data_IF_842906535928
#
_entry.id   IF_842906535928
#
_cell.length_a   1.000
_cell.length_b   1.000
_cell.length_c   1.000
_cell.angle_alpha   90.00
_cell.angle_beta   90.00
_cell.angle_gamma   90.00
#
_symmetry.space_group_name_H-M   'P 1'
#
loop_
_entity.id
_entity.type
_entity.pdbx_description
1 polymer ?
#
# COMPACT_ATOMS: atom_id res chain seq x y z
N UNK A 1 27.89 34.74 -4.55
CA UNK A 1 26.83 33.51 -3.78
C UNK A 1 26.03 34.37 -2.55
N UNK A 2 24.88 33.98 -2.99
CA UNK A 2 24.28 34.47 -2.01
C UNK A 2 23.73 33.49 -1.07
N UNK A 3 24.56 33.68 0.59
CA UNK A 3 24.69 32.40 1.37
C UNK A 3 23.03 32.24 1.86
N UNK A 4 22.89 30.29 1.56
CA UNK A 4 21.55 29.63 1.61
C UNK A 4 20.81 30.45 2.86
N UNK A 5 19.33 30.43 2.60
CA UNK A 5 18.11 31.46 3.33
C UNK A 5 18.64 30.03 4.46
N UNK A 6 19.62 30.46 5.87
CA UNK A 6 19.71 29.68 7.44
C UNK A 6 17.82 28.77 7.53
N UNK A 7 17.21 30.19 7.60
CA UNK A 7 15.24 30.08 7.45
C UNK A 7 14.90 28.90 7.04
N UNK A 8 15.06 29.10 6.16
CA UNK A 8 14.46 27.78 5.24
C UNK A 8 15.22 26.56 5.04
N UNK A 9 16.15 26.51 4.75
CA UNK A 9 17.16 25.49 5.12
C UNK A 9 16.38 24.57 6.90
N UNK A 10 16.84 24.85 7.36
CA UNK A 10 16.12 24.83 8.89
C UNK A 10 14.73 24.61 9.13
N UNK A 11 14.30 25.41 8.27
CA UNK A 11 12.62 25.26 8.38
C UNK A 11 12.04 24.07 7.78
N UNK A 12 12.76 23.72 6.17
CA UNK A 12 12.57 22.70 5.99
C UNK A 12 12.75 20.62 6.41
N UNK A 13 13.69 21.11 7.75
CA UNK A 13 14.21 19.82 8.23
C UNK A 13 12.95 19.48 9.49
N UNK A 14 12.51 21.13 10.01
CA UNK A 14 11.78 20.86 10.94
C UNK A 14 10.23 20.70 10.63
N UNK A 15 9.98 21.18 9.36
CA UNK A 15 8.60 20.65 8.73
C UNK A 15 8.74 19.12 8.27
N UNK A 16 9.91 18.38 8.45
CA UNK A 16 9.72 17.30 8.16
C UNK A 16 9.52 16.38 9.17
N UNK A 17 10.30 16.50 10.01
CA UNK A 17 9.64 16.45 11.29
C UNK A 17 8.25 16.41 12.10
N UNK A 18 8.07 17.10 11.82
CA UNK A 18 6.26 17.55 11.94
C UNK A 18 5.55 16.22 10.98
N UNK A 19 5.47 16.35 9.80
CA UNK A 19 5.04 15.72 8.72
C UNK A 19 5.23 14.17 8.99
N UNK A 20 6.44 13.69 9.57
CA UNK A 20 6.87 12.43 9.71
C UNK A 20 6.08 12.09 11.14
N UNK A 21 6.10 12.79 11.93
CA UNK A 21 5.35 12.67 13.33
C UNK A 21 3.76 12.13 13.02
N UNK A 22 3.31 13.08 12.25
CA UNK A 22 1.80 12.93 11.96
C UNK A 22 2.01 11.23 10.61
N UNK A 23 2.79 11.37 10.01
CA UNK A 23 3.07 9.77 9.05
C UNK A 23 3.29 8.49 10.09
N UNK A 24 3.84 8.63 11.66
CA UNK A 24 4.37 7.72 12.22
C UNK A 24 2.47 7.35 13.29
N UNK A 25 2.12 8.34 13.44
CA UNK A 25 1.03 8.20 14.70
C UNK A 25 0.06 7.09 13.10
N UNK A 26 0.19 7.11 11.96
CA UNK A 26 -0.87 7.06 11.19
C UNK A 26 -0.03 5.63 10.77
N UNK A 27 0.78 5.10 11.02
CA UNK A 27 1.24 4.04 10.77
C UNK A 27 1.62 2.85 12.09
N UNK A 28 1.29 3.74 13.05
CA UNK A 28 0.67 2.97 14.54
C UNK A 28 -0.57 2.65 14.93
N UNK A 29 -1.58 3.64 13.65
CA UNK A 29 -3.06 3.35 13.95
C UNK A 29 -3.29 1.87 12.93
N UNK A 30 -2.45 1.85 11.66
CA UNK A 30 -2.58 1.44 10.64
C UNK A 30 -2.04 -0.60 11.15
N UNK A 31 -1.16 -0.57 12.22
CA UNK A 31 -0.76 -1.80 13.11
C UNK A 31 -1.63 -1.95 13.77
N UNK A 32 -2.19 -1.27 15.02
CA UNK A 32 -3.37 -1.43 15.70
C UNK A 32 -4.41 -2.13 14.62
N UNK A 33 -5.02 -1.55 13.66
CA UNK A 33 -6.23 -1.88 13.26
C UNK A 33 -5.52 -3.68 12.51
N UNK A 34 -4.83 -3.51 12.39
CA UNK A 34 -4.05 -4.91 11.88
C UNK A 34 -3.85 -6.11 12.70
N UNK A 35 -3.27 -6.05 14.20
CA UNK A 35 -3.44 -6.70 15.06
C UNK A 35 -4.89 -6.84 15.82
N UNK A 36 -5.94 -5.78 15.34
CA UNK A 36 -7.07 -6.13 16.03
C UNK A 36 -8.05 -6.77 15.06
N UNK A 37 -7.64 -6.70 13.60
CA UNK A 37 -8.04 -7.39 12.88
C UNK A 37 -8.14 -8.93 12.23
N UNK A 38 -6.74 -8.94 12.22
CA UNK A 38 -6.12 -10.20 11.57
C UNK A 38 -5.06 -11.31 12.47
N UNK A 39 -5.89 -11.08 13.25
CA UNK A 39 -5.53 -12.91 14.18
C UNK A 39 -4.97 -13.96 13.59
N UNK A 40 -5.87 -14.52 13.08
CA UNK A 40 -5.13 -15.75 11.77
C UNK A 40 -4.18 -15.42 10.92
N UNK A 41 -3.82 -14.08 10.72
CA UNK A 41 -2.60 -14.22 9.84
C UNK A 41 -1.24 -14.63 10.65
N UNK A 42 -0.20 -15.41 9.86
CA UNK A 42 1.22 -15.93 9.85
C UNK A 42 1.86 -15.51 10.63
N UNK A 43 2.42 -16.05 11.48
CA UNK A 43 3.72 -15.28 12.81
C UNK A 43 4.66 -14.18 11.97
N UNK A 44 5.43 -14.62 10.46
CA UNK A 44 6.12 -13.99 9.55
C UNK A 44 5.42 -12.55 9.60
N UNK A 45 4.13 -12.65 8.96
CA UNK A 45 3.61 -11.10 8.52
C UNK A 45 3.31 -10.77 9.75
N UNK A 46 2.97 -10.61 10.78
CA UNK A 46 2.91 -10.13 12.42
C UNK A 46 4.34 -9.63 12.69
N UNK A 47 4.80 -10.35 12.33
CA UNK A 47 6.90 -9.81 12.91
C UNK A 47 7.13 -8.99 11.71
N UNK A 48 7.02 -9.11 10.50
CA UNK A 48 7.04 -8.22 9.70
C UNK A 48 6.36 -6.87 10.19
N UNK A 49 5.36 -6.48 10.37
CA UNK A 49 4.39 -5.74 10.84
C UNK A 49 4.88 -4.81 11.89
N UNK A 50 5.57 -5.92 13.58
CA UNK A 50 6.67 -5.05 14.18
C UNK A 50 7.70 -4.46 13.55
N UNK A 51 8.31 -5.56 13.13
CA UNK A 51 9.41 -4.53 12.30
C UNK A 51 9.67 -3.14 11.93
N UNK A 52 7.90 -3.20 10.91
CA UNK A 52 8.21 -1.95 10.32
C UNK A 52 7.60 -0.92 10.87
N UNK A 53 7.38 -1.09 11.70
CA UNK A 53 6.88 -0.07 12.92
C UNK A 53 8.34 0.26 14.30
N UNK A 54 8.99 -0.49 14.02
CA UNK A 54 9.86 -0.35 15.57
C UNK A 54 11.20 0.43 14.24
N UNK A 55 11.17 -0.04 12.95
CA UNK A 55 12.14 1.33 12.06
C UNK A 55 11.48 2.22 11.71
N UNK A 56 10.04 2.21 11.71
CA UNK A 56 9.08 3.58 11.61
C UNK A 56 9.88 4.59 12.47
N UNK A 57 9.17 4.31 13.66
CA UNK A 57 10.13 4.70 15.30
C UNK A 57 10.74 4.92 15.29
N UNK A 58 12.41 4.45 14.88
CA UNK A 58 13.60 4.93 14.89
C UNK A 58 14.05 5.74 14.52
N UNK A 59 13.48 5.70 12.97
CA UNK A 59 13.10 6.89 12.37
C UNK A 59 13.11 7.98 13.04
N UNK A 60 11.90 8.25 13.13
CA UNK A 60 11.36 9.69 14.85
C UNK A 60 12.31 9.68 15.31
N UNK A 61 12.73 8.84 15.84
CA UNK A 61 13.89 8.87 17.36
C UNK A 61 14.86 10.29 16.82
N UNK A 62 15.56 9.27 15.54
CA UNK A 62 16.65 9.68 15.07
C UNK A 62 16.29 11.01 14.00
N UNK A 63 15.19 11.48 13.59
CA UNK A 63 14.86 12.40 13.06
C UNK A 63 14.67 13.78 13.59
N UNK A 64 13.93 13.32 15.16
CA UNK A 64 14.14 13.82 16.08
C UNK A 64 15.34 14.95 17.07
N UNK A 65 16.17 13.89 17.23
CA UNK A 65 17.63 14.09 17.21
C UNK A 65 18.42 14.99 16.14
N UNK A 66 18.15 14.67 14.85
CA UNK A 66 18.88 15.25 14.14
C UNK A 66 18.43 16.70 13.97
N UNK A 67 17.03 17.16 14.28
CA UNK A 67 16.51 18.17 14.38
C UNK A 67 17.05 18.94 15.30
N UNK A 68 16.83 18.76 16.20
CA UNK A 68 17.34 19.27 17.97
C UNK A 68 18.39 19.65 18.10
N UNK A 69 19.70 18.56 17.45
CA UNK A 69 20.89 18.94 17.27
C UNK A 69 21.39 20.35 16.26
N UNK A 70 20.72 20.13 15.16
CA UNK A 70 21.39 21.09 14.11
C UNK A 70 20.15 22.66 14.16
N UNK A 71 19.10 22.59 15.13
CA UNK A 71 17.96 23.88 14.93
C UNK A 71 17.95 24.12 15.95
N UNK A 72 18.36 23.58 17.69
CA UNK A 72 18.27 24.20 18.69
C UNK A 72 19.69 24.05 19.60
N UNK A 73 20.77 23.43 19.63
CA UNK A 73 22.04 22.53 19.97
C UNK A 73 22.75 23.92 19.49
N UNK A 74 22.79 24.02 18.00
CA UNK A 74 23.60 24.44 17.46
C UNK A 74 22.98 25.63 16.35
N UNK A 75 22.36 26.29 16.82
CA UNK A 75 21.78 27.01 15.88
C UNK A 75 22.68 28.35 15.81
N UNK A 76 22.80 28.98 14.63
CA UNK A 76 23.60 29.98 14.04
C UNK A 76 24.92 29.46 14.10
N UNK A 77 25.27 28.48 14.42
CA UNK A 77 26.71 27.59 14.22
C UNK A 77 27.17 26.63 13.01
N UNK A 78 27.10 27.03 11.66
CA UNK A 78 27.57 26.77 10.71
C UNK A 78 28.66 25.62 10.28
N UNK A 79 29.28 25.89 11.27
CA UNK A 79 30.39 24.77 10.88
C UNK A 79 30.04 23.37 11.78
N UNK A 80 28.82 23.32 12.45
CA UNK A 80 27.81 21.71 13.12
C UNK A 80 27.63 21.42 11.88
N UNK A 81 26.97 22.29 10.64
CA UNK A 81 26.62 21.24 9.60
C UNK A 81 27.71 20.99 8.55
N UNK A 82 28.88 20.96 9.08
CA UNK A 82 30.12 20.21 8.15
C UNK A 82 30.26 19.11 8.70
N UNK A 83 29.71 19.08 9.96
CA UNK A 83 29.67 17.41 10.36
C UNK A 83 28.28 16.50 10.88
N UNK A 84 28.83 15.81 10.09
CA UNK A 84 27.72 14.72 10.33
C UNK A 84 27.19 13.51 11.77
N UNK A 85 26.11 13.94 11.84
CA UNK A 85 26.01 13.39 13.11
C UNK A 85 25.60 12.11 13.04
N UNK A 86 25.74 11.41 14.14
CA UNK A 86 25.69 9.72 14.40
C UNK A 86 24.37 9.56 13.63
N UNK A 87 23.18 10.19 14.40
CA UNK A 87 21.60 10.02 14.09
C UNK A 87 21.26 9.87 12.95
N UNK A 88 21.88 10.83 12.13
CA UNK A 88 21.89 11.07 10.55
C UNK A 88 22.61 9.68 9.79
N UNK A 89 23.70 8.88 10.35
CA UNK A 89 24.31 7.84 10.05
C UNK A 89 23.65 6.84 10.39
N UNK A 90 22.47 6.59 11.50
CA UNK A 90 21.79 5.78 11.91
C UNK A 90 20.54 5.87 11.34
N UNK A 91 19.70 7.22 10.84
CA UNK A 91 18.63 7.28 9.96
C UNK A 91 19.13 6.47 8.59
N UNK A 92 19.97 6.78 7.94
CA UNK A 92 20.54 6.42 6.83
C UNK A 92 20.24 5.04 7.09
N UNK A 93 20.64 4.12 7.60
CA UNK A 93 20.66 2.79 8.12
C UNK A 93 19.51 2.51 8.23
N UNK A 94 18.65 2.85 9.37
CA UNK A 94 17.13 2.11 9.33
C UNK A 94 16.63 2.53 7.40
N UNK A 95 16.56 3.82 6.98
CA UNK A 95 15.90 3.82 5.72
C UNK A 95 16.44 3.17 4.69
N UNK A 96 17.73 2.90 4.76
CA UNK A 96 18.31 1.56 3.37
C UNK A 96 18.37 0.14 3.98
N UNK A 97 17.54 0.22 5.39
CA UNK A 97 16.66 -1.37 5.59
C UNK A 97 15.13 -1.19 5.53
N UNK A 98 14.55 -0.16 5.83
CA UNK A 98 13.36 -0.33 5.36
C UNK A 98 12.65 -0.85 4.35
N UNK A 99 12.97 0.41 3.25
CA UNK A 99 12.70 1.01 1.85
C UNK A 99 12.79 -0.52 0.78
N UNK A 100 14.42 -1.46 1.14
CA UNK A 100 14.27 -2.58 0.44
C UNK A 100 13.44 -3.59 0.92
N UNK A 101 13.09 -3.70 2.15
CA UNK A 101 12.28 -4.76 2.80
C UNK A 101 10.82 -4.44 2.06
N UNK A 102 10.28 -3.26 1.86
CA UNK A 102 9.16 -3.04 1.12
C UNK A 102 9.17 -3.18 -0.20
N UNK A 103 10.02 -2.99 -1.18
CA UNK A 103 9.89 -3.23 -2.00
C UNK A 103 10.53 -4.60 -2.43
N UNK A 104 11.10 -5.48 -1.51
CA UNK A 104 11.13 -6.84 -1.82
C UNK A 104 9.40 -7.52 -1.64
N UNK A 105 8.59 -7.45 -0.64
CA UNK A 105 7.25 -7.50 0.07
C UNK A 105 6.40 -7.44 -1.47
N UNK A 106 6.82 -6.15 -2.26
CA UNK A 106 6.16 -6.04 -3.41
C UNK A 106 6.13 -7.01 -4.49
N UNK A 107 7.73 -7.13 -4.37
CA UNK A 107 8.09 -8.46 -5.51
C UNK A 107 7.87 -9.98 -4.97
N UNK A 108 7.52 -10.11 -3.78
CA UNK A 108 7.36 -11.48 -3.46
C UNK A 108 5.83 -11.49 -3.91
N UNK A 109 4.86 -10.79 -3.54
CA UNK A 109 3.05 -10.75 -4.22
C UNK A 109 3.52 -10.97 -4.96
N UNK A 110 4.08 -9.90 -6.53
CA UNK A 110 3.94 -9.98 -7.88
C UNK A 110 4.56 -11.42 -8.23
N UNK A 111 5.44 -11.99 -7.35
CA UNK A 111 5.74 -13.07 -8.03
C UNK A 111 4.84 -14.61 -7.99
N UNK A 112 4.39 -14.11 -6.77
CA UNK A 112 3.48 -15.18 -6.20
C UNK A 112 1.91 -15.23 -7.04
N UNK A 113 1.70 -14.05 -7.76
CA UNK A 113 0.65 -13.68 -8.62
C UNK A 113 1.00 -14.32 -9.79
N UNK A 114 1.82 -14.31 -10.46
CA UNK A 114 2.48 -14.71 -11.64
C UNK A 114 2.59 -16.06 -11.93
N UNK A 115 2.71 -16.47 -10.76
CA UNK A 115 2.37 -18.06 -10.72
C UNK A 115 0.77 -18.47 -10.71
N UNK A 116 -0.03 -17.93 -10.16
CA UNK A 116 -1.12 -17.70 -10.05
C UNK A 116 -2.34 -17.36 -11.81
N UNK A 117 -1.59 -17.06 -12.40
CA UNK A 117 -2.32 -16.48 -13.90
C UNK A 117 -1.92 -18.11 -14.97
N UNK A 118 -2.94 -17.89 -15.53
CA UNK A 118 -2.89 -19.05 -16.87
C UNK A 118 -1.45 -18.95 -17.85
N UNK A 119 -1.22 -20.25 -18.00
CA UNK A 119 0.23 -20.68 -18.92
C UNK A 119 -0.15 -20.13 -20.24
N UNK A 120 -0.78 -18.77 -20.45
CA UNK A 120 -1.04 -18.46 -22.01
C UNK A 120 0.57 -18.60 -22.84
N UNK A 121 1.20 -19.39 -23.14
CA UNK A 121 2.26 -19.71 -23.97
C UNK A 121 3.40 -19.77 -23.14
N UNK A 122 4.22 -20.43 -23.96
CA UNK A 122 5.51 -21.50 -22.90
C UNK A 122 6.78 -20.57 -22.87
N UNK A 123 6.30 -19.33 -23.76
CA UNK A 123 8.02 -18.44 -23.36
C UNK A 123 7.75 -17.16 -22.29
N UNK A 124 6.35 -16.67 -22.41
CA UNK A 124 6.05 -15.71 -20.92
C UNK A 124 6.45 -15.73 -19.60
N UNK A 125 6.09 -16.83 -19.11
CA UNK A 125 6.63 -17.19 -17.79
C UNK A 125 8.14 -17.20 -17.31
N UNK A 126 8.58 -17.65 -18.35
CA UNK A 126 10.07 -17.52 -18.07
C UNK A 126 11.14 -16.06 -18.21
N UNK A 127 10.58 -15.41 -19.40
CA UNK A 127 11.01 -14.06 -19.50
C UNK A 127 10.60 -13.23 -18.44
N UNK A 128 9.42 -13.52 -18.01
CA UNK A 128 8.69 -12.40 -16.80
C UNK A 128 9.41 -13.19 -15.05
N UNK A 129 9.80 -14.44 -15.06
CA UNK A 129 10.76 -14.75 -13.91
C UNK A 129 12.26 -14.04 -14.62
N UNK A 130 12.53 -14.16 -15.03
CA UNK A 130 14.52 -13.69 -15.21
C UNK A 130 14.00 -11.96 -15.09
N UNK A 131 13.33 -11.40 -15.28
CA UNK A 131 12.92 -9.69 -14.73
C UNK A 131 12.72 -9.43 -13.57
N UNK A 132 12.31 -10.33 -12.45
CA UNK A 132 12.29 -10.58 -11.29
C UNK A 132 13.25 -10.78 -10.61
N UNK A 133 14.29 -11.60 -10.92
CA UNK A 133 15.21 -11.94 -10.39
C UNK A 133 16.38 -10.76 -10.87
N UNK A 134 15.95 -10.09 -11.49
CA UNK A 134 17.11 -9.14 -11.92
C UNK A 134 16.82 -8.03 -10.83
N UNK A 135 15.29 -7.36 -11.29
CA UNK A 135 15.30 -6.37 -9.88
C UNK A 135 15.29 -6.76 -8.37
N UNK A 136 14.85 -7.90 -8.24
CA UNK A 136 15.85 -8.55 -6.77
C UNK A 136 17.30 -8.05 -6.57
N UNK A 137 18.07 -8.68 -7.93
CA UNK A 137 19.84 -8.22 -7.68
C UNK A 137 19.83 -6.48 -7.49
N UNK A 138 19.20 -5.87 -8.60
CA UNK A 138 19.25 -4.51 -8.18
C UNK A 138 18.95 -3.43 -7.05
N UNK A 139 17.64 -4.26 -6.48
CA UNK A 139 17.53 -3.34 -5.17
C UNK A 139 18.50 -4.07 -3.94
N UNK A 140 18.87 -5.24 -4.24
CA UNK A 140 20.28 -5.80 -2.69
C UNK A 140 21.50 -4.78 -3.35
N UNK A 141 21.66 -5.45 -4.76
CA UNK A 141 22.95 -3.80 -5.33
C UNK A 141 23.11 -2.60 -4.41
N UNK A 142 21.79 -2.13 -4.89
CA UNK A 142 21.85 -0.62 -4.45
C UNK A 142 21.72 -0.26 -2.89
N UNK A 143 21.30 -1.39 -2.21
CA UNK A 143 21.44 -1.21 -0.66
C UNK A 143 22.21 -1.57 -0.11
N UNK A 144 23.62 -2.68 -0.64
CA UNK A 144 24.73 -2.78 -0.40
C UNK A 144 25.63 -1.21 -0.20
N UNK A 145 25.09 -1.06 -1.97
CA UNK A 145 26.21 0.60 -2.03
C UNK A 145 25.65 1.50 -1.30
N UNK A 146 24.28 2.03 -0.90
CA UNK A 146 24.10 2.49 -0.30
C UNK A 146 24.56 2.31 1.20
N UNK A 147 24.54 1.15 1.89
CA UNK A 147 25.16 0.65 3.10
C UNK A 147 27.02 0.92 3.42
N UNK A 148 27.52 1.07 2.45
CA UNK A 148 28.76 1.24 1.62
C UNK A 148 28.72 2.64 2.10
N UNK A 149 28.04 3.48 1.13
CA UNK A 149 28.22 4.70 1.28
C UNK A 149 28.60 5.56 2.57
N UNK A 150 27.00 5.14 3.82
CA UNK A 150 27.05 5.30 5.03
C UNK A 150 28.33 5.42 5.75
N UNK A 151 28.94 4.57 5.79
CA UNK A 151 30.23 4.29 5.94
C UNK A 151 31.31 5.14 5.67
N UNK A 152 31.27 5.35 4.40
CA UNK A 152 32.28 6.70 3.97
C UNK A 152 31.83 7.92 4.21
N UNK A 153 30.46 8.56 4.30
CA UNK A 153 30.06 9.43 4.20
C UNK A 153 30.47 10.13 5.98
N UNK A 154 31.59 11.04 5.63
CA UNK A 154 31.87 11.69 7.06
C UNK A 154 31.72 13.50 6.76
N UNK A 155 31.63 13.75 4.97
CA UNK A 155 30.90 15.52 5.44
C UNK A 155 29.64 15.68 4.85
N UNK A 156 29.13 16.84 5.29
CA UNK A 156 27.63 17.08 4.92
C UNK A 156 27.33 18.06 3.89
N UNK A 157 28.14 18.94 3.84
CA UNK A 157 28.32 20.32 2.53
C UNK A 157 29.34 19.71 1.69
N UNK A 158 30.30 18.63 1.85
CA UNK A 158 30.91 18.31 0.23
C UNK A 158 29.78 18.08 -0.53
N UNK A 159 30.14 18.12 -1.78
CA UNK A 159 28.96 17.48 -3.16
C UNK A 159 29.46 16.32 -3.12
N UNK A 160 29.08 15.48 -2.17
CA UNK A 160 29.75 14.12 -2.64
C UNK A 160 28.51 13.21 -3.04
N UNK A 161 28.57 13.26 -4.79
CA UNK A 161 28.02 12.70 -5.32
C UNK A 161 27.16 11.07 -5.24
N UNK A 162 27.48 10.91 -3.69
CA UNK A 162 27.13 9.50 -3.47
C UNK A 162 25.34 9.41 -3.25
N UNK A 163 25.26 10.10 -2.81
CA UNK A 163 23.30 10.41 -2.21
C UNK A 163 22.83 10.45 -2.96
N UNK A 164 23.13 11.50 -4.21
CA UNK A 164 21.94 11.53 -5.39
C UNK A 164 22.51 10.51 -6.23
N UNK A 165 23.60 9.58 -6.40
CA UNK A 165 23.68 8.30 -7.46
C UNK A 165 22.93 7.14 -6.71
N UNK A 166 22.52 6.97 -5.27
CA UNK A 166 21.65 5.99 -4.61
C UNK A 166 20.22 6.21 -5.00
N UNK A 167 19.83 7.82 -4.91
CA UNK A 167 18.47 8.35 -5.63
C UNK A 167 18.46 8.16 -7.14
N UNK A 168 18.79 8.21 -7.63
CA UNK A 168 19.19 7.98 -9.54
C UNK A 168 19.14 7.16 -9.58
N UNK A 169 19.30 5.72 -8.86
CA UNK A 169 19.63 4.52 -9.30
C UNK A 169 18.54 3.64 -8.48
N UNK A 170 17.76 4.10 -7.51
CA UNK A 170 16.56 4.15 -6.64
C UNK A 170 15.40 4.30 -7.80
N UNK A 171 15.17 5.38 -8.13
CA UNK A 171 13.95 5.79 -9.22
C UNK A 171 13.76 4.53 -10.35
N UNK A 172 14.66 4.20 -11.44
CA UNK A 172 14.28 3.30 -12.29
C UNK A 172 13.80 1.82 -11.64
N UNK A 173 14.56 1.40 -10.43
CA UNK A 173 14.19 0.14 -9.86
C UNK A 173 12.66 0.27 -9.06
N UNK A 174 12.03 1.58 -8.71
CA UNK A 174 10.68 1.49 -8.12
C UNK A 174 9.92 1.71 -8.86
N UNK A 175 10.10 2.84 -10.53
CA UNK A 175 9.29 2.49 -11.37
C UNK A 175 9.36 1.42 -12.17
N UNK A 176 10.10 0.29 -12.23
CA UNK A 176 10.44 -0.92 -12.56
C UNK A 176 9.60 -1.70 -12.11
N UNK A 177 9.19 -1.48 -9.98
CA UNK A 177 8.61 -2.50 -9.91
C UNK A 177 7.06 -2.16 -10.03
N UNK A 178 7.15 -0.86 -9.85
CA UNK A 178 5.59 -0.26 -9.79
C UNK A 178 5.03 -0.60 -11.41
N UNK A 179 5.28 -0.64 -12.61
CA UNK A 179 4.88 -0.91 -13.79
C UNK A 179 5.04 -2.49 -13.91
N UNK A 180 5.93 -3.21 -13.57
CA UNK A 180 5.73 -4.65 -13.06
C UNK A 180 4.05 -4.87 -12.77
N UNK A 181 3.89 -4.24 -11.91
CA UNK A 181 2.88 -4.44 -11.20
C UNK A 181 1.14 -4.31 -12.06
N UNK A 182 1.47 -3.18 -12.78
CA UNK A 182 0.55 -2.82 -13.63
C UNK A 182 0.11 -3.72 -14.89
N UNK A 183 1.70 -3.76 -15.31
CA UNK A 183 1.56 -5.01 -16.46
C UNK A 183 0.85 -5.95 -16.05
N UNK A 184 1.18 -6.66 -14.91
CA UNK A 184 -0.01 -8.19 -14.26
C UNK A 184 -0.90 -7.67 -14.23
N UNK A 185 -1.41 -6.95 -13.90
CA UNK A 185 -2.71 -6.37 -13.28
C UNK A 185 -3.69 -6.36 -14.79
N UNK A 186 -2.94 -6.25 -15.94
CA UNK A 186 -3.65 -6.01 -17.33
C UNK A 186 -4.16 -7.49 -17.73
N UNK A 187 -4.03 -7.90 -17.46
CA UNK A 187 -5.08 -9.73 -18.34
C UNK A 187 -6.06 -9.81 -17.29
N UNK A 188 -5.61 -9.06 -15.91
CA UNK A 188 -6.80 -9.73 -14.71
C UNK A 188 -8.00 -9.12 -14.98
N UNK A 189 -8.03 -7.48 -15.25
CA UNK A 189 -8.65 -6.26 -15.79
C UNK A 189 -9.74 -6.76 -17.24
N UNK A 190 -8.66 -6.90 -18.38
CA UNK A 190 -9.24 -7.16 -19.56
C UNK A 190 -10.18 -8.58 -19.68
N UNK A 191 -9.40 -9.41 -19.08
CA UNK A 191 -9.98 -11.32 -19.10
C UNK A 191 -10.98 -11.20 -18.01
N UNK A 192 -12.34 -10.94 -18.74
CA UNK A 192 -13.50 -11.22 -17.97
C UNK A 192 -13.94 -12.64 -17.47
N UNK A 193 -13.18 -13.43 -17.36
CA UNK A 193 -12.62 -14.97 -16.32
C UNK A 193 -12.48 -14.76 -14.91
N UNK A 194 -12.87 -14.59 -14.05
CA UNK A 194 -12.90 -14.85 -12.36
C UNK A 194 -11.66 -14.98 -12.04
N UNK A 195 -10.97 -14.17 -12.46
CA UNK A 195 -9.95 -13.95 -11.31
C UNK A 195 -10.73 -13.12 -10.27
N UNK A 196 -10.95 -13.84 -8.71
CA UNK A 196 -11.65 -13.81 -7.63
C UNK A 196 -11.80 -12.25 -7.16
N UNK A 197 -12.30 -11.22 -7.42
CA UNK A 197 -12.24 -9.65 -6.94
C UNK A 197 -11.31 -9.41 -5.79
N UNK A 198 -11.27 -10.10 -5.20
CA UNK A 198 -10.20 -10.31 -3.56
C UNK A 198 -9.57 -10.05 -4.39
N UNK A 199 -8.63 -10.63 -5.35
CA UNK A 199 -7.34 -11.24 -5.70
C UNK A 199 -7.11 -9.84 -6.66
N UNK A 200 -7.96 -9.65 -7.27
CA UNK A 200 -7.97 -8.65 -8.43
C UNK A 200 -7.69 -7.00 -7.66
N UNK A 201 -8.17 -6.80 -6.56
CA UNK A 201 -8.56 -5.44 -5.47
C UNK A 201 -7.25 -5.54 -4.70
N UNK A 202 -6.82 -6.65 -3.77
CA UNK A 202 -5.50 -6.30 -3.52
C UNK A 202 -4.24 -6.15 -4.11
N UNK A 203 -4.57 -6.48 -5.33
CA UNK A 203 -3.73 -6.07 -6.70
C UNK A 203 -3.18 -4.63 -6.97
N UNK A 204 -4.80 -3.67 -7.45
CA UNK A 204 -5.23 -2.53 -7.26
C UNK A 204 -4.74 -2.03 -6.45
N UNK A 205 -4.69 -1.98 -4.94
CA UNK A 205 -4.34 -1.34 -3.96
C UNK A 205 -2.70 -1.39 -3.97
N UNK A 206 -2.50 -2.50 -4.08
CA UNK A 206 -0.50 -3.12 -4.11
C UNK A 206 -0.30 -2.02 -5.25
N UNK A 207 -0.76 -1.92 -6.51
CA UNK A 207 -0.23 -0.56 -7.45
C UNK A 207 -0.51 0.54 -6.98
N UNK A 208 -1.59 0.74 -6.68
CA UNK A 208 -1.83 2.21 -6.39
C UNK A 208 -0.68 2.59 -4.79
N UNK A 209 -0.55 1.65 -3.98
CA UNK A 209 0.48 1.97 -3.11
C UNK A 209 2.16 1.95 -3.97
N UNK A 210 2.55 1.14 -5.21
CA UNK A 210 3.42 1.07 -5.31
C UNK A 210 4.04 2.42 -6.28
N UNK A 211 2.74 3.10 -7.34
CA UNK A 211 2.49 3.78 -7.91
C UNK A 211 2.81 5.15 -7.17
N UNK A 212 2.39 5.38 -5.80
CA UNK A 212 2.53 6.62 -4.97
C UNK A 212 4.10 6.16 -4.16
N UNK A 213 4.72 5.35 -4.06
CA UNK A 213 6.10 5.70 -3.56
C UNK A 213 7.08 5.95 -4.58
N UNK A 214 6.81 5.28 -6.03
CA UNK A 214 7.78 5.79 -6.94
C UNK A 214 7.38 7.34 -7.11
N UNK A 215 6.04 7.57 -7.40
CA UNK A 215 5.91 9.32 -7.69
C UNK A 215 6.35 9.74 -6.53
N UNK A 216 6.87 9.67 -5.36
CA UNK A 216 7.54 10.16 -4.67
C UNK A 216 9.22 10.51 -4.63
N UNK A 217 9.57 9.39 -4.99
CA UNK A 217 11.06 9.04 -5.12
C UNK A 217 10.92 10.04 -6.46
N UNK A 218 10.45 10.07 -7.64
CA UNK A 218 10.69 10.87 -8.67
C UNK A 218 10.81 12.27 -8.26
N UNK A 219 9.68 12.51 -7.24
CA UNK A 219 9.57 14.21 -6.79
C UNK A 219 11.02 14.47 -5.91
N UNK A 220 11.63 13.64 -5.29
CA UNK A 220 12.61 13.75 -4.62
C UNK A 220 13.67 14.06 -5.57
N UNK A 221 13.95 13.34 -6.45
CA UNK A 221 14.95 13.50 -7.75
C UNK A 221 15.08 14.33 -8.42
N UNK A 222 13.95 15.43 -8.84
CA UNK A 222 13.44 16.15 -9.12
C UNK A 222 14.15 17.67 -8.53
N UNK A 223 13.60 17.42 -7.55
CA UNK A 223 14.03 18.75 -6.02
C UNK A 223 15.16 18.60 -6.22
N UNK A 224 16.17 17.41 -5.98
CA UNK A 224 17.49 16.99 -5.67
C UNK A 224 18.09 17.96 -6.91
N UNK A 225 17.26 17.90 -8.49
CA UNK A 225 18.18 18.06 -9.41
C UNK A 225 17.90 19.71 -9.82
N UNK A 226 17.01 20.16 -9.43
CA UNK A 226 16.33 21.81 -9.30
C UNK A 226 17.04 22.37 -8.40
N UNK A 227 16.97 22.34 -7.20
CA UNK A 227 17.65 23.17 -5.98
C UNK A 227 18.14 21.92 -4.94
N UNK A 228 19.75 21.97 -5.07
CA UNK A 228 20.58 21.33 -4.09
C UNK A 228 21.00 22.18 -3.26
N UNK A 229 20.44 23.60 -2.64
CA UNK A 229 21.26 24.38 -2.12
C UNK A 229 19.70 24.60 -1.07
N UNK A 230 18.56 24.24 -0.94
CA UNK A 230 17.49 24.60 -0.13
C UNK A 230 17.14 23.28 0.96
N UNK A 231 18.08 22.74 0.86
CA UNK A 231 17.98 20.97 1.86
C UNK A 231 16.68 20.53 1.26
N UNK A 232 15.79 20.74 0.59
CA UNK A 232 14.32 20.35 0.80
C UNK A 232 14.30 18.83 0.25
N UNK A 233 15.13 18.62 -0.83
CA UNK A 233 15.69 17.02 -1.51
C UNK A 233 15.48 16.35 0.04
N UNK A 234 16.36 16.77 1.08
CA UNK A 234 17.06 15.73 2.77
C UNK A 234 15.58 15.76 2.90
N UNK A 235 14.71 16.80 2.82
CA UNK A 235 13.88 17.03 4.27
C UNK A 235 12.57 16.05 3.29
N UNK A 236 12.47 15.79 2.13
CA UNK A 236 11.05 14.91 1.36
C UNK A 236 12.25 13.31 1.37
N UNK A 237 13.21 13.18 1.19
CA UNK A 237 13.94 11.80 1.59
C UNK A 237 14.04 11.32 2.86
N UNK A 238 13.58 12.01 3.99
CA UNK A 238 13.36 11.86 5.48
C UNK A 238 11.84 11.16 5.39
N UNK A 239 10.88 11.77 4.51
CA UNK A 239 9.41 11.28 4.71
C UNK A 239 9.47 10.22 3.80
N UNK A 240 10.45 10.20 3.04
CA UNK A 240 10.25 8.78 2.16
C UNK A 240 9.75 7.53 2.77
N UNK A 241 10.79 6.89 4.07
CA UNK A 241 10.60 5.29 4.46
C UNK A 241 9.25 5.42 5.18
N UNK A 242 8.72 6.59 5.29
CA UNK A 242 7.20 6.48 6.29
C UNK A 242 6.27 6.36 5.40
N UNK A 243 6.34 6.97 4.74
CA UNK A 243 5.28 6.78 3.09
C UNK A 243 5.54 5.36 2.42
N UNK A 244 5.96 4.77 2.87
CA UNK A 244 6.82 2.97 2.40
C UNK A 244 6.30 2.65 3.13
N UNK A 245 6.31 2.66 4.34
CA UNK A 245 5.56 1.99 5.57
C UNK A 245 4.10 2.24 5.62
N UNK A 246 3.68 2.64 5.78
CA UNK A 246 2.13 3.49 5.50
C UNK A 246 1.42 2.44 3.99
N UNK A 247 2.33 2.78 3.14
CA UNK A 247 1.66 2.44 2.10
C UNK A 247 1.57 0.91 1.87
N UNK A 248 2.83 0.39 2.48
CA UNK A 248 3.05 -1.52 2.81
C UNK A 248 1.68 -1.47 3.54
N UNK A 249 1.52 -1.19 5.21
CA UNK A 249 0.72 -1.43 6.47
C UNK A 249 -0.84 -1.37 5.67
N UNK A 250 -1.12 0.01 4.82
CA UNK A 250 -2.13 0.11 4.11
C UNK A 250 -2.72 -1.38 3.10
N UNK A 251 -1.82 -1.56 2.03
CA UNK A 251 -1.91 -2.79 1.11
C UNK A 251 -2.20 -4.24 2.43
N UNK A 252 -1.73 -4.32 3.25
CA UNK A 252 -1.99 -4.93 4.21
C UNK A 252 -3.62 -5.43 5.04
N UNK A 253 -3.82 -3.97 5.36
CA UNK A 253 -5.01 -3.72 5.92
C UNK A 253 -6.49 -3.52 4.55
N UNK A 254 -6.28 -3.44 3.46
CA UNK A 254 -7.02 -3.64 2.68
C UNK A 254 -7.79 -4.86 2.14
N UNK A 255 -6.65 -6.11 2.70
CA UNK A 255 -7.20 -7.49 2.48
C UNK A 255 -8.51 -7.95 2.89
N UNK A 256 -9.13 -7.02 3.99
CA UNK A 256 -10.06 -7.99 4.83
C UNK A 256 -11.57 -6.78 3.99
N UNK A 257 -10.79 -5.57 3.99
CA UNK A 257 -12.27 -4.44 3.35
C UNK A 257 -12.60 -5.10 2.04
N UNK A 258 -11.69 -5.89 1.68
CA UNK A 258 -12.24 -6.86 -0.02
C UNK A 258 -12.27 -7.26 0.06
N UNK A 259 -12.07 -8.55 1.40
CA UNK A 259 -12.76 -9.98 1.62
C UNK A 259 -14.47 -9.56 1.79
N UNK A 260 -14.84 -8.44 2.48
CA UNK A 260 -16.29 -8.21 2.81
C UNK A 260 -17.06 -8.03 2.01
N UNK A 261 -16.73 -6.92 1.18
CA UNK A 261 -17.05 -6.32 -0.14
C UNK A 261 -17.29 -7.59 -1.32
N UNK A 262 -16.10 -8.35 -0.95
CA UNK A 262 -17.08 -9.85 -2.33
C UNK A 262 -17.72 -10.56 -1.86
N UNK A 263 -17.69 -10.95 -0.20
CA UNK A 263 -18.80 -11.62 0.41
C UNK A 263 -20.10 -11.02 -0.27
N UNK A 264 -20.10 -9.45 0.60
CA UNK A 264 -21.37 -9.22 0.00
C UNK A 264 -22.15 -9.34 -1.67
N UNK A 265 -21.00 -9.05 -2.59
CA UNK A 265 -21.11 -8.73 -4.16
C UNK A 265 -21.31 -10.40 -4.07
N UNK A 266 -21.31 -11.42 -3.65
CA UNK A 266 -21.59 -12.69 -4.17
C UNK A 266 -23.09 -12.82 -3.80
N UNK A 267 -23.43 -12.61 -2.45
CA UNK A 267 -24.46 -12.77 -1.58
C UNK A 267 -25.98 -11.71 -2.52
N UNK A 268 -25.24 -10.94 -3.06
CA UNK A 268 -26.74 -10.14 -3.66
C UNK A 268 -26.46 -10.64 -5.33
N UNK A 269 -25.55 -11.01 -6.12
CA UNK A 269 -26.05 -12.07 -7.14
C UNK A 269 -26.38 -13.28 -7.01
N UNK A 270 -25.99 -13.72 -5.96
CA UNK A 270 -27.28 -15.15 -5.78
C UNK A 270 -28.46 -14.88 -5.86
N UNK A 271 -28.84 -13.85 -4.70
CA UNK A 271 -30.22 -13.32 -4.51
C UNK A 271 -30.47 -12.89 -5.78
N UNK A 272 -30.31 -12.25 -6.52
CA UNK A 272 -30.79 -11.61 -7.70
C UNK A 272 -31.44 -12.85 -8.51
N UNK A 273 -30.24 -14.07 -8.51
CA UNK A 273 -30.30 -15.50 -9.67
C UNK A 273 -31.55 -16.19 -8.95
N UNK A 274 -31.58 -16.36 -7.51
CA UNK A 274 -32.52 -17.59 -6.80
C UNK A 274 -34.01 -16.62 -6.97
N UNK A 275 -33.54 -14.90 -7.67
CA UNK A 275 -34.84 -14.48 -7.39
C UNK A 275 -35.30 -14.17 -9.11
N UNK A 276 -34.79 -14.36 -10.35
CA UNK A 276 -34.62 -14.35 -11.47
C UNK A 276 -35.67 -15.90 -11.94
N UNK A 277 -34.66 -17.02 -11.08
CA UNK A 277 -35.48 -18.38 -11.09
C UNK A 277 -36.31 -18.63 -10.61
N UNK A 278 -37.34 -18.02 -9.78
CA UNK A 278 -38.68 -18.18 -8.79
C UNK A 278 -39.38 -17.57 -9.52
N UNK A 279 -39.45 -16.25 -10.39
CA UNK A 279 -40.66 -15.91 -11.46
C UNK A 279 -40.64 -17.04 -12.46
N UNK A 280 -41.68 -17.79 -12.24
CA UNK A 280 -42.12 -18.65 -13.67
C UNK A 280 -42.48 -17.35 -14.88
N UNK A 281 -41.66 -18.02 -15.50
CA UNK A 281 -42.12 -17.35 -16.82
C UNK A 281 -43.52 -17.75 -17.78
N UNK A 282 -44.45 -17.03 -16.88
CA UNK A 282 -45.85 -16.82 -17.47
C UNK A 282 -45.97 -16.67 -19.06
N UNK A 283 -45.98 -17.09 -19.78
CA UNK A 283 -46.25 -17.52 -21.75
C UNK A 283 -47.74 -16.69 -21.60
N UNK A 284 -47.67 -15.08 -21.73
CA UNK A 284 -48.91 -14.56 -22.11
C UNK A 284 -49.01 -13.12 -21.43
N UNK A 285 -48.24 -12.72 -20.54
CA UNK A 285 -48.33 -11.09 -20.29
C UNK A 285 -46.98 -10.26 -20.32
N UNK A 286 -47.18 -9.21 -21.11
CA UNK A 286 -46.14 -7.92 -21.59
C UNK A 286 -46.52 -7.53 -20.06
N UNK A 287 -44.81 -7.35 -19.55
CA UNK A 287 -44.69 -7.53 -18.02
C UNK A 287 -44.19 -5.88 -18.36
N UNK A 288 -44.30 -4.38 -18.17
CA UNK A 288 -43.58 -2.95 -17.82
C UNK A 288 -42.63 -3.16 -16.79
N UNK A 289 -41.48 -3.34 -17.28
CA UNK A 289 -40.94 -3.22 -16.16
C UNK A 289 -40.64 -1.94 -14.62
N UNK A 290 -41.39 -2.44 -14.03
CA UNK A 290 -41.67 -1.49 -12.92
C UNK A 290 -40.31 -2.03 -11.89
N UNK A 291 -39.44 -0.84 -11.74
CA UNK A 291 -38.11 -0.85 -10.59
C UNK A 291 -38.72 -1.37 -9.29
N UNK A 292 -39.02 -2.10 -8.82
CA UNK A 292 -39.07 -2.74 -7.73
C UNK A 292 -37.86 -2.68 -6.85
N UNK A 293 -38.00 -1.69 -6.29
CA UNK A 293 -36.27 -1.44 -4.85
C UNK A 293 -36.53 -2.36 -3.84
N UNK A 294 -36.53 -3.46 -3.64
CA UNK A 294 -36.48 -3.78 -2.30
C UNK A 294 -34.86 -3.58 -1.08
N UNK A 295 -35.43 -2.51 -0.23
CA UNK A 295 -34.78 -2.67 1.21
C UNK A 295 -34.18 -3.57 2.08
N UNK A 296 -33.38 -4.26 1.60
CA UNK A 296 -32.81 -5.17 3.21
C UNK A 296 -32.81 -4.57 4.47
N UNK A 297 -33.85 -4.39 5.45
CA UNK A 297 -33.12 -3.64 6.34
C UNK A 297 -32.72 -4.42 7.42
N UNK A 298 -32.61 -5.51 7.76
CA UNK A 298 -31.47 -6.46 8.39
C UNK A 298 -30.99 -8.08 8.22
N UNK A 299 -30.27 -8.66 8.85
CA UNK A 299 -29.65 -9.86 8.54
C UNK A 299 -30.18 -10.65 10.00
N UNK A 300 -30.78 -11.64 10.35
CA UNK A 300 -30.49 -12.12 11.68
C UNK A 300 -30.59 -13.59 10.50
N UNK A 301 -29.61 -14.37 11.14
CA UNK A 301 -29.19 -16.05 10.86
C UNK A 301 -30.50 -17.00 10.23
N UNK A 302 -31.75 -16.68 11.19
CA UNK A 302 -33.04 -17.53 11.12
C UNK A 302 -34.30 -16.98 10.27
N UNK A 303 -34.70 -15.65 9.85
CA UNK A 303 -35.33 -14.99 9.50
C UNK A 303 -34.84 -14.02 8.35
N UNK A 304 -35.32 -13.85 7.06
CA UNK A 304 -35.19 -12.40 6.26
C UNK A 304 -36.41 -11.87 6.44
N UNK A 305 -36.89 -10.98 7.20
CA UNK A 305 -37.92 -9.89 7.20
C UNK A 305 -37.82 -9.12 5.30
N UNK A 306 -38.68 -9.46 4.56
CA UNK A 306 -38.85 -8.89 3.49
C UNK A 306 -39.96 -7.68 3.55
N UNK A 307 -39.88 -6.65 4.34
CA UNK A 307 -41.42 -5.68 3.90
C UNK A 307 -41.28 -4.76 2.07
N UNK A 308 -42.23 -5.43 1.75
CA UNK A 308 -42.55 -4.76 -0.06
C UNK A 308 -42.98 -3.09 0.58
N UNK A 309 -42.39 -2.53 0.36
CA UNK A 309 -42.60 -0.91 0.18
C UNK A 309 -43.49 -0.50 -0.28
N UNK A 310 -44.90 -0.86 -0.61
CA UNK A 310 -45.54 -0.18 -1.54
C UNK A 310 -46.35 0.66 -0.73
N UNK A 311 -46.53 2.05 -0.98
CA UNK A 311 -47.22 2.72 -0.88
C UNK A 311 -48.53 2.62 -1.31
N UNK A 312 -49.71 2.41 -0.31
CA UNK A 312 -50.97 2.37 -0.21
C UNK A 312 -51.34 0.70 -1.26
N UNK A 313 -51.91 0.02 -0.68
CA UNK A 313 -52.37 -0.89 0.27
C UNK A 313 -52.33 -1.79 0.94
N UNK A 314 -53.39 -2.66 2.11
CA UNK A 314 -52.59 -3.41 2.66
C UNK A 314 -53.46 -5.19 2.03
N UNK A 315 -52.49 -5.53 1.72
CA UNK A 315 -53.41 -6.98 1.99
C UNK A 315 -52.18 -8.11 2.16
N UNK A 316 -52.59 -8.80 2.95
CA UNK A 316 -52.01 -10.11 4.38
C UNK A 316 -51.54 -10.80 2.90
N UNK A 317 -50.46 -11.90 2.48
CA UNK A 317 -50.59 -12.76 2.27
C UNK A 317 -49.32 -13.48 3.10
N UNK A 318 -49.70 -14.12 4.01
CA UNK A 318 -49.12 -15.42 5.11
C UNK A 318 -49.14 -16.38 4.63
N UNK A 319 -47.57 -17.31 4.01
CA UNK A 319 -47.48 -18.33 3.19
C UNK A 319 -46.51 -18.80 4.43
N UNK A 320 -47.04 -20.08 4.95
CA UNK A 320 -46.87 -21.03 6.28
C UNK A 320 -45.75 -21.84 5.41
N UNK A 321 -44.52 -21.66 5.27
CA UNK A 321 -43.03 -22.75 5.23
C UNK A 321 -43.47 -24.12 6.42
N UNK A 322 -44.17 -25.24 5.83
CA UNK A 322 -44.25 -26.62 6.03
C UNK A 322 -43.90 -27.31 5.30
N UNK A 323 -42.38 -28.18 5.48
CA UNK A 323 -42.22 -29.32 4.53
C UNK A 323 -41.29 -30.14 5.98
N UNK A 324 -41.71 -31.04 6.58
CA UNK A 324 -41.53 -32.33 7.17
C UNK A 324 -40.60 -33.00 6.20
N UNK A 325 -39.80 -33.60 6.80
CA UNK A 325 -38.46 -35.28 6.10
C UNK A 325 -39.70 -36.27 6.08
N UNK A 326 -38.87 -36.83 5.29
CA UNK A 326 -39.44 -38.89 4.90
C UNK A 326 -40.30 -39.17 4.14
N UNK A 327 -40.06 -40.09 3.46
CA UNK A 327 -38.91 -41.26 3.60
C UNK A 327 -39.43 -41.89 2.08
N UNK A 328 -38.38 -42.41 1.36
CA UNK A 328 -38.14 -43.42 0.80
C UNK A 328 -39.11 -45.20 0.87
N UNK A 329 -39.54 -45.47 0.03
CA UNK A 329 -39.55 -46.39 -1.08
C UNK A 329 -39.97 -47.96 0.63
#
# INVERSE_FOLDING_TARGET
MSSPDISNTLGNLFLSLAVGAVLYGVTLTQAYVYFSRYHDDGRILKFLVVVICVLDGLNLVFTTHLVYHYVITNFGVFEALNHVVWSMKALSVAHESLVPLVELLYLWRIRKLSLLLPKSGATAPKIISGAWVTICVLILANTAFGFRNIIFFDTFLRHDWNVPVGLALWCPIAISTSGGMVFLLRPALHGGKRVGGLVGAVILYSVATGLLTSLVSVVCLVVFIADQNSLLYIAIGLCLPRLYANSCLAMLNARLRLRDRLADATITVDVTRALEFRIPQSEGVTTTQKDVSIMVNSYNANHVDLELGNEGTHSEIRTVLSMTDGHSS
#
